data_IF_727350075137
#
_entry.id   IF_727350075137
#
_cell.length_a   1.000
_cell.length_b   1.000
_cell.length_c   1.000
_cell.angle_alpha   90.00
_cell.angle_beta   90.00
_cell.angle_gamma   90.00
#
_symmetry.space_group_name_H-M   'P 1'
#
loop_
_entity.id
_entity.type
_entity.pdbx_description
1 polymer ?
#
# COMPACT_ATOMS: atom_id res chain seq x y z
N UNK A 1 -1.85 -10.69 14.50
CA UNK A 1 -2.83 -9.46 15.27
C UNK A 1 -2.10 -8.22 15.30
N UNK A 2 -1.97 -7.74 14.47
CA UNK A 2 -1.45 -6.48 14.21
C UNK A 2 -1.52 -5.45 15.18
N UNK A 3 -1.06 -5.10 15.93
CA UNK A 3 -1.59 -4.00 17.43
C UNK A 3 -1.28 -2.64 16.14
N UNK A 4 -2.60 -2.24 16.18
CA UNK A 4 -2.63 -0.82 15.46
C UNK A 4 -1.85 0.02 16.43
N UNK A 5 -1.10 0.56 16.11
CA UNK A 5 0.01 1.56 16.85
C UNK A 5 -0.47 2.70 16.78
N UNK A 6 -1.12 3.46 17.98
CA UNK A 6 -1.84 4.59 17.92
C UNK A 6 -0.83 5.76 17.30
N UNK A 7 -1.09 5.68 15.96
CA UNK A 7 -0.16 6.86 14.86
C UNK A 7 -0.95 8.40 15.13
N UNK A 8 0.61 8.62 15.73
CA UNK A 8 -0.26 10.57 16.02
C UNK A 8 0.05 10.98 14.56
N UNK A 9 -0.91 11.25 13.82
CA UNK A 9 -0.64 11.97 12.46
C UNK A 9 -0.83 13.04 12.20
N UNK A 10 0.39 14.14 11.96
CA UNK A 10 -0.38 15.34 11.75
C UNK A 10 -0.68 15.99 9.93
N UNK A 11 -1.26 16.62 9.67
CA UNK A 11 -1.60 16.63 7.79
C UNK A 11 0.08 17.88 8.08
N UNK A 12 0.10 17.23 6.72
CA UNK A 12 1.38 18.44 6.27
C UNK A 12 1.32 18.72 4.32
N UNK A 13 1.23 19.55 3.95
CA UNK A 13 1.35 20.09 2.62
C UNK A 13 2.72 19.53 2.21
N UNK A 14 3.05 18.21 1.23
CA UNK A 14 4.08 17.92 0.59
C UNK A 14 4.14 17.89 -0.50
N UNK A 15 4.50 18.67 -1.28
CA UNK A 15 4.75 19.38 -2.99
C UNK A 15 3.45 19.44 -3.81
N UNK A 16 2.90 20.70 -2.62
CA UNK A 16 1.15 20.96 -2.98
C UNK A 16 0.39 19.88 -2.79
N UNK A 17 0.75 18.93 -2.21
CA UNK A 17 -0.36 17.93 -1.85
C UNK A 17 -0.85 18.18 -0.37
N UNK A 18 -1.92 17.67 0.11
CA UNK A 18 -1.91 17.35 1.51
C UNK A 18 -1.72 15.86 1.63
N UNK A 19 -0.73 15.68 3.20
CA UNK A 19 -0.81 14.22 3.47
C UNK A 19 -0.51 13.98 4.61
N UNK A 20 -0.74 12.80 5.28
CA UNK A 20 -1.20 12.63 7.01
C UNK A 20 0.53 12.38 6.98
N UNK A 21 1.08 12.64 7.98
CA UNK A 21 2.46 12.17 8.60
C UNK A 21 2.30 11.51 9.86
N UNK A 22 3.39 10.49 10.02
CA UNK A 22 3.45 9.93 11.61
C UNK A 22 4.43 10.86 11.52
N UNK A 23 4.41 11.14 13.23
CA UNK A 23 5.61 12.12 14.35
C UNK A 23 6.41 11.58 15.14
N UNK A 24 5.90 9.96 15.31
CA UNK A 24 6.62 8.77 16.73
C UNK A 24 7.35 8.26 15.73
N UNK A 25 8.63 7.51 16.47
CA UNK A 25 9.76 7.31 16.40
C UNK A 25 9.66 5.47 15.67
N UNK A 26 10.27 5.11 14.80
CA UNK A 26 10.42 3.26 14.86
C UNK A 26 9.64 3.25 13.20
N UNK A 27 8.62 4.31 12.84
CA UNK A 27 8.07 4.34 11.49
C UNK A 27 8.08 5.70 11.16
N UNK A 28 8.52 5.52 9.44
CA UNK A 28 7.60 6.39 8.94
C UNK A 28 6.12 6.05 7.68
N UNK A 29 5.59 7.33 8.38
CA UNK A 29 4.38 6.55 7.75
C UNK A 29 3.70 7.97 6.67
N UNK A 30 3.77 7.65 5.66
CA UNK A 30 2.84 8.63 4.45
C UNK A 30 1.65 8.59 4.06
N UNK A 31 0.28 9.35 4.39
CA UNK A 31 -0.97 8.58 3.65
C UNK A 31 -1.36 10.19 2.79
N UNK A 32 -1.07 10.17 1.71
CA UNK A 32 -1.59 11.35 0.97
C UNK A 32 -2.92 10.78 0.03
N UNK A 33 -3.94 11.23 0.56
CA UNK A 33 -5.52 10.67 0.60
C UNK A 33 -6.30 11.87 -1.04
N UNK A 34 -5.38 12.75 -1.13
CA UNK A 34 -5.65 13.39 -2.47
C UNK A 34 -5.71 13.02 -4.10
N UNK A 35 -5.90 13.30 -5.10
CA UNK A 35 -6.08 12.90 -6.39
C UNK A 35 -5.26 11.76 -7.06
N UNK A 36 -4.23 11.51 -6.47
CA UNK A 36 -3.31 10.40 -6.58
C UNK A 36 -3.00 9.98 -5.43
N UNK A 37 -3.78 8.86 -4.67
CA UNK A 37 -4.12 8.10 -3.21
C UNK A 37 -2.37 7.47 -3.42
N UNK A 38 -1.53 7.83 -2.04
CA UNK A 38 -0.59 7.01 -2.23
C UNK A 38 -0.16 6.77 -0.41
N UNK A 39 0.18 5.37 -0.10
CA UNK A 39 0.49 4.86 1.24
C UNK A 39 1.71 4.69 1.14
N UNK A 40 2.33 5.38 1.70
CA UNK A 40 4.11 5.02 2.09
C UNK A 40 4.63 4.79 3.62
N UNK A 41 5.08 3.39 4.34
CA UNK A 41 5.11 3.08 5.40
C UNK A 41 6.85 2.34 4.90
N UNK A 42 7.72 2.77 5.77
CA UNK A 42 9.06 2.33 6.23
C UNK A 42 9.04 2.39 7.91
N UNK A 43 9.36 0.86 8.25
CA UNK A 43 9.98 0.34 9.19
C UNK A 43 11.66 0.25 9.32
N UNK A 44 11.83 0.13 10.52
CA UNK A 44 13.30 0.11 11.19
C UNK A 44 13.96 -1.60 10.17
N UNK A 45 14.75 -2.01 9.67
CA UNK A 45 14.95 -3.13 8.89
C UNK A 45 14.56 -2.63 7.45
N UNK A 46 13.61 -2.02 6.72
CA UNK A 46 13.37 -1.82 5.45
C UNK A 46 14.51 -1.07 4.95
N UNK A 47 13.83 -1.39 3.42
CA UNK A 47 15.34 -0.52 2.17
C UNK A 47 14.73 0.42 2.14
N UNK A 48 15.28 1.76 1.36
CA UNK A 48 15.14 2.55 0.56
C UNK A 48 15.94 2.51 -0.34
N UNK A 49 15.66 3.16 -1.30
CA UNK A 49 16.73 3.16 -2.60
C UNK A 49 16.06 4.28 -3.40
N UNK A 50 17.29 5.02 -4.29
CA UNK A 50 17.17 6.04 -5.01
C UNK A 50 16.35 5.77 -6.12
N UNK A 51 15.44 6.52 -6.61
CA UNK A 51 14.62 6.13 -7.77
C UNK A 51 13.16 6.12 -7.43
N UNK A 52 11.90 6.40 -8.20
CA UNK A 52 10.58 5.80 -7.77
C UNK A 52 10.15 4.51 -8.56
N UNK A 53 9.94 3.56 -7.34
CA UNK A 53 9.22 2.42 -7.94
C UNK A 53 8.15 2.29 -8.59
N UNK A 54 6.93 3.72 -8.61
CA UNK A 54 6.27 3.62 -9.41
C UNK A 54 6.26 4.12 -10.47
N UNK A 55 7.54 4.89 -11.10
CA UNK A 55 7.87 5.16 -12.64
C UNK A 55 8.35 4.50 -12.91
N UNK A 56 9.49 3.35 -12.86
CA UNK A 56 10.69 3.57 -12.86
C UNK A 56 10.41 1.85 -13.55
N UNK A 57 11.43 0.86 -14.60
CA UNK A 57 11.20 -0.42 -14.19
C UNK A 57 11.95 -1.13 -13.28
N UNK A 58 12.27 -2.10 -13.32
CA UNK A 58 12.92 -2.89 -12.11
C UNK A 58 14.30 -3.21 -12.75
N UNK A 59 15.00 -3.31 -13.74
CA UNK A 59 16.06 -2.93 -14.67
C UNK A 59 16.17 -1.78 -14.85
N UNK A 60 15.40 -0.18 -14.58
CA UNK A 60 15.93 0.92 -13.97
C UNK A 60 16.44 0.86 -12.29
N UNK A 61 16.04 0.68 -11.44
CA UNK A 61 15.90 0.77 -9.85
C UNK A 61 17.40 -0.49 -10.09
N UNK A 62 17.67 -1.44 -10.47
CA UNK A 62 18.76 -2.25 -10.39
C UNK A 62 20.36 -1.67 -10.85
N UNK A 63 19.73 -0.53 -11.12
CA UNK A 63 21.11 0.18 -11.65
C UNK A 63 22.20 0.29 -10.68
N UNK A 64 23.73 0.09 -11.27
CA UNK A 64 24.70 0.20 -10.15
C UNK A 64 24.54 1.93 -9.86
N UNK A 65 24.29 2.64 -10.04
CA UNK A 65 24.20 4.04 -9.99
C UNK A 65 23.43 4.74 -8.95
N UNK A 66 22.75 3.39 -8.48
CA UNK A 66 21.42 4.23 -7.68
C UNK A 66 21.45 3.12 -6.36
N UNK A 67 21.97 4.41 -5.51
CA UNK A 67 22.28 3.65 -3.73
C UNK A 67 20.60 3.05 -2.88
N UNK A 68 21.25 2.42 -2.41
CA UNK A 68 19.90 1.41 -1.56
C UNK A 68 20.32 1.80 -0.17
N UNK A 69 19.71 1.83 0.69
CA UNK A 69 20.27 1.64 2.50
C UNK A 69 18.99 1.09 3.27
N UNK A 70 19.52 0.32 3.63
CA UNK A 70 19.03 -0.07 5.12
C UNK A 70 18.55 0.91 6.10
N UNK A 71 17.54 0.88 6.31
CA UNK A 71 16.97 1.53 7.60
C UNK A 71 16.77 1.02 9.04
N UNK A 72 18.33 1.56 9.67
CA UNK A 72 18.34 1.57 10.68
C UNK A 72 17.66 1.78 12.08
N UNK A 73 17.57 3.02 12.33
CA UNK A 73 17.07 3.64 13.09
C UNK A 73 16.27 4.77 12.82
N UNK A 74 14.42 5.33 13.37
CA UNK A 74 14.26 6.40 12.82
C UNK A 74 13.27 6.99 14.29
N UNK A 75 14.23 7.77 14.19
CA UNK A 75 13.77 8.87 15.14
C UNK A 75 13.09 9.74 15.07
N UNK A 76 12.48 10.74 16.11
CA UNK A 76 10.97 11.56 16.10
C UNK A 76 12.28 12.73 14.75
N UNK A 77 13.02 13.00 14.28
CA UNK A 77 13.71 14.31 13.59
C UNK A 77 14.82 13.87 12.93
N UNK A 78 15.22 12.52 12.79
CA UNK A 78 16.37 11.74 12.17
C UNK A 78 15.83 10.37 11.50
N UNK A 79 16.47 10.08 10.59
CA UNK A 79 16.58 8.47 10.06
C UNK A 79 17.79 8.25 9.94
N UNK A 80 18.50 7.21 10.10
CA UNK A 80 19.82 6.37 9.97
C UNK A 80 19.22 5.42 9.38
N UNK A 81 20.29 5.12 8.07
CA UNK A 81 20.69 3.86 7.09
C UNK A 81 21.73 3.73 7.10
N UNK A 82 22.10 2.64 6.57
CA UNK A 82 23.50 1.74 6.32
C UNK A 82 23.53 1.37 4.67
N UNK A 83 24.35 2.11 4.01
CA UNK A 83 24.46 1.89 2.32
C UNK A 83 24.53 -0.12 2.33
N UNK A 84 23.59 -0.84 1.47
CA UNK A 84 23.74 -1.74 1.43
C UNK A 84 25.47 -2.33 0.35
N UNK A 85 26.00 -1.59 0.03
CA UNK A 85 26.52 -1.86 -0.71
C UNK A 85 28.32 -1.53 0.11
N UNK A 86 28.27 -0.60 0.34
CA UNK A 86 29.43 0.22 1.02
C UNK A 86 29.53 -0.01 2.77
N UNK A 87 28.39 -0.43 3.18
CA UNK A 87 28.20 -0.23 4.95
C UNK A 87 28.45 1.03 5.55
N UNK A 88 27.93 2.29 4.74
CA UNK A 88 28.27 3.60 4.93
C UNK A 88 27.42 4.36 5.29
N UNK A 89 26.94 4.58 6.38
CA UNK A 89 26.50 5.15 7.80
C UNK A 89 25.49 6.38 6.69
N UNK A 90 24.80 6.80 6.75
CA UNK A 90 23.76 8.08 6.44
C UNK A 90 22.40 8.06 7.35
N UNK A 91 22.92 10.08 7.64
CA UNK A 91 22.04 10.22 8.21
C UNK A 91 21.28 11.44 7.19
N UNK A 92 20.04 11.36 7.56
CA UNK A 92 18.69 12.11 7.23
C UNK A 92 17.84 12.81 7.95
N UNK A 93 17.56 14.25 7.74
CA UNK A 93 16.40 15.08 8.87
C UNK A 93 15.26 14.24 8.05
N UNK A 94 14.17 13.87 8.99
CA UNK A 94 13.32 12.98 8.78
C UNK A 94 12.11 13.29 8.15
N UNK A 95 11.99 14.87 8.20
CA UNK A 95 10.50 15.37 6.86
C UNK A 95 11.55 15.90 5.79
N UNK A 96 12.65 15.68 5.34
CA UNK A 96 13.27 16.24 4.37
C UNK A 96 13.63 14.43 3.74
N UNK A 97 13.26 13.52 4.26
CA UNK A 97 13.30 12.17 4.11
C UNK A 97 11.55 11.64 3.18
N UNK A 98 11.13 11.74 4.54
CA UNK A 98 9.45 12.09 4.29
C UNK A 98 8.91 12.31 2.29
N UNK A 99 9.74 13.79 2.70
CA UNK A 99 8.86 14.29 1.34
C UNK A 99 9.52 13.74 -0.17
N UNK A 100 10.76 13.25 0.25
CA UNK A 100 12.07 12.33 -1.04
C UNK A 100 11.49 11.16 -0.94
N UNK A 101 10.54 10.62 -0.24
CA UNK A 101 9.25 9.35 -0.20
C UNK A 101 8.62 9.97 -0.87
N UNK A 102 7.89 10.66 -0.53
CA UNK A 102 6.40 11.10 -1.09
C UNK A 102 6.64 11.51 -2.46
N UNK A 103 7.60 12.27 -3.30
CA UNK A 103 7.67 12.90 -4.33
C UNK A 103 8.21 11.81 -5.46
N UNK A 104 9.06 10.63 -5.18
CA UNK A 104 9.44 9.42 -5.69
C UNK A 104 11.47 9.72 -6.07
N UNK A 105 11.73 10.77 -5.58
CA UNK A 105 13.37 10.54 -5.81
C UNK A 105 13.74 9.73 -4.57
N UNK A 106 12.90 8.75 -3.65
CA UNK A 106 13.56 8.12 -3.19
C UNK A 106 12.42 6.94 -3.28
N UNK A 107 12.05 5.62 -2.81
CA UNK A 107 11.32 4.77 -2.79
C UNK A 107 11.64 3.78 -1.86
N UNK A 108 10.58 2.79 -0.86
CA UNK A 108 10.65 1.27 -0.38
C UNK A 108 10.51 0.58 -0.82
N UNK A 109 10.52 -0.73 -0.17
CA UNK A 109 10.27 -2.18 -0.46
C UNK A 109 8.94 -2.43 -0.19
N UNK A 110 8.10 -3.38 -1.15
CA UNK A 110 6.88 -3.45 -0.79
C UNK A 110 7.05 -4.39 0.25
N UNK A 111 6.32 -4.63 1.56
CA UNK A 111 5.52 -5.53 2.69
C UNK A 111 4.79 -5.58 2.98
N UNK A 112 3.77 -4.81 2.98
CA UNK A 112 1.87 -5.15 3.65
C UNK A 112 1.55 -3.89 2.62
N UNK A 113 0.32 -4.79 2.99
CA UNK A 113 -0.89 -4.05 2.02
C UNK A 113 -2.44 -3.21 3.36
N UNK A 114 -2.00 -2.25 4.24
CA UNK A 114 -2.78 -2.16 5.10
C UNK A 114 -3.75 -1.12 4.85
N UNK A 115 -3.41 -0.71 4.03
CA UNK A 115 -4.61 0.39 3.78
C UNK A 115 -5.31 -0.24 1.78
N UNK A 116 -6.74 -0.35 2.06
CA UNK A 116 -7.53 -1.05 0.74
C UNK A 116 -9.13 0.03 0.64
N UNK A 117 -9.26 -0.36 -0.55
CA UNK A 117 -10.81 0.17 -0.81
C UNK A 117 -11.42 -0.35 -1.74
N UNK A 118 -12.56 -0.59 -1.01
CA UNK A 118 -13.85 -1.69 -2.14
C UNK A 118 -14.63 -0.78 -2.77
N UNK A 119 -15.22 -0.60 -3.91
CA UNK A 119 -16.14 -0.45 -4.71
C UNK A 119 -16.71 -1.23 -5.42
N UNK A 120 -17.94 -0.57 -5.70
CA UNK A 120 -19.25 -2.10 -6.25
C UNK A 120 -20.35 -2.48 -5.48
N UNK A 121 -20.58 -3.71 -6.44
CA UNK A 121 -21.59 -4.82 -5.62
C UNK A 121 -22.89 -4.33 -5.63
N UNK A 122 -23.94 -5.09 -5.41
CA UNK A 122 -25.21 -5.10 -4.59
C UNK A 122 -25.50 -4.70 -3.37
N UNK A 123 -25.83 -2.94 -4.01
CA UNK A 123 -26.73 -2.30 -3.11
C UNK A 123 -27.79 -2.87 -3.03
N UNK A 124 -28.63 -3.58 -1.86
CA UNK A 124 -30.10 -3.79 -1.61
C UNK A 124 -30.83 -2.41 -1.61
N UNK A 125 -31.36 -2.25 -2.96
CA UNK A 125 -32.18 -0.83 -3.60
C UNK A 125 -33.39 -1.77 -4.00
N UNK A 126 -34.73 -1.64 -2.68
CA UNK A 126 -35.84 -2.10 -2.91
C UNK A 126 -36.94 -1.73 -4.74
N UNK A 127 -35.95 -1.07 -5.16
CA UNK A 127 -36.39 -0.95 -6.47
C UNK A 127 -35.63 -0.37 -7.98
N UNK A 128 -36.03 -1.30 -8.36
CA UNK A 128 -35.57 -1.20 -10.16
C UNK A 128 -34.58 -1.83 -10.70
N UNK A 129 -34.71 -3.07 -12.06
CA UNK A 129 -34.27 -3.75 -12.90
C UNK A 129 -32.90 -2.92 -12.76
N UNK A 130 -31.44 -3.87 -12.40
CA UNK A 130 -29.74 -3.81 -13.21
C UNK A 130 -30.00 -4.76 -13.25
N UNK A 131 -30.01 -4.87 -14.63
CA UNK A 131 -29.37 -6.06 -15.50
C UNK A 131 -27.86 -5.17 -15.73
N UNK A 132 -26.89 -5.69 -14.84
CA UNK A 132 -25.50 -5.20 -15.36
C UNK A 132 -24.78 -6.22 -14.07
N UNK A 133 -23.78 -7.48 -15.04
CA UNK A 133 -23.23 -7.95 -13.90
C UNK A 133 -22.29 -7.01 -12.71
N UNK A 134 -22.99 -6.99 -11.58
CA UNK A 134 -22.34 -6.82 -10.53
C UNK A 134 -21.08 -7.00 -10.04
N UNK A 135 -19.80 -5.71 -10.92
CA UNK A 135 -18.41 -5.88 -10.42
C UNK A 135 -17.68 -5.49 -9.26
N UNK A 136 -17.26 -6.47 -7.99
CA UNK A 136 -16.78 -5.41 -7.11
C UNK A 136 -14.86 -5.22 -7.55
N UNK A 137 -14.69 -4.28 -7.12
CA UNK A 137 -13.50 -3.95 -7.67
C UNK A 137 -12.64 -3.49 -6.16
N UNK A 138 -11.87 -4.22 -5.92
CA UNK A 138 -11.03 -4.35 -4.58
C UNK A 138 -9.24 -3.72 -4.97
N UNK A 139 -9.20 -2.33 -4.34
CA UNK A 139 -7.82 -1.76 -4.46
C UNK A 139 -7.16 -1.96 -3.19
N UNK A 140 -6.12 -2.26 -3.13
CA UNK A 140 -5.24 -2.46 -2.15
C UNK A 140 -4.03 -1.51 -2.64
N UNK A 141 -3.42 -1.02 -1.93
CA UNK A 141 -2.28 0.18 -1.39
C UNK A 141 -1.04 -0.66 -0.98
N UNK A 142 0.04 -0.95 -1.47
CA UNK A 142 1.32 -0.91 -1.24
C UNK A 142 2.10 -0.03 -0.14
N UNK A 143 2.35 -0.77 0.86
CA UNK A 143 3.54 0.63 1.72
C UNK A 143 4.62 1.24 1.14
N UNK A 144 4.69 1.26 -0.35
CA UNK A 144 5.83 1.61 -1.27
C UNK A 144 5.07 2.64 -2.22
N UNK A 145 3.94 2.76 -2.14
CA UNK A 145 2.93 4.33 -2.58
C UNK A 145 2.67 3.28 -4.14
N UNK A 146 2.47 2.25 -4.21
CA UNK A 146 1.91 1.41 -5.38
C UNK A 146 0.54 0.55 -5.28
N UNK A 147 -0.39 0.63 -6.60
CA UNK A 147 -1.58 0.42 -6.14
C UNK A 147 -1.81 -1.13 -6.88
N UNK A 148 -2.36 -2.36 -6.33
CA UNK A 148 -2.58 -3.49 -6.81
C UNK A 148 -4.69 -3.48 -7.04
N UNK A 149 -4.68 -3.97 -7.95
CA UNK A 149 -6.15 -3.88 -8.09
C UNK A 149 -6.79 -5.82 -8.32
N UNK A 150 -7.75 -5.96 -7.80
CA UNK A 150 -8.61 -7.54 -8.39
C UNK A 150 -9.86 -6.68 -8.23
N UNK A 151 -10.57 -7.66 -9.84
CA UNK A 151 -12.07 -7.37 -9.48
C UNK A 151 -12.54 -9.05 -9.45
N UNK A 152 -13.77 -8.68 -8.56
CA UNK A 152 -14.72 -10.11 -8.42
C UNK A 152 -15.81 -10.00 -9.30
N UNK A 153 -16.99 -10.82 -9.19
CA UNK A 153 -18.11 -11.32 -9.78
C UNK A 153 -18.82 -11.28 -8.56
N UNK A 154 -19.71 -10.49 -8.06
CA UNK A 154 -20.96 -10.79 -6.93
C UNK A 154 -21.59 -11.83 -7.69
N UNK A 155 -21.64 -13.19 -6.48
CA UNK A 155 -22.32 -13.81 -6.83
C UNK A 155 -23.50 -13.87 -5.86
N UNK A 156 -25.02 -13.78 -6.27
CA UNK A 156 -26.37 -13.85 -5.15
C UNK A 156 -26.27 -15.55 -4.71
N UNK A 157 -26.53 -15.84 -3.77
CA UNK A 157 -27.00 -16.85 -3.18
C UNK A 157 -28.19 -17.21 -3.34
N UNK A 158 -28.36 -17.82 -4.28
CA UNK A 158 -29.69 -18.28 -5.17
C UNK A 158 -30.60 -19.04 -3.99
N UNK A 159 -29.88 -19.35 -2.98
CA UNK A 159 -30.45 -20.33 -1.25
C UNK A 159 -31.04 -19.65 -0.41
N UNK A 160 -31.09 -18.13 -0.53
CA UNK A 160 -32.46 -17.23 0.10
C UNK A 160 -30.91 -16.67 1.91
N UNK A 161 -29.76 -17.54 1.96
CA UNK A 161 -28.75 -17.08 2.54
C UNK A 161 -28.31 -15.30 3.03
N UNK A 162 -27.96 -15.08 3.79
CA UNK A 162 -27.87 -13.60 3.91
C UNK A 162 -26.21 -13.33 3.94
N UNK A 163 -25.42 -14.63 3.34
CA UNK A 163 -23.99 -14.58 2.78
C UNK A 163 -24.29 -14.05 1.23
N UNK A 164 -23.35 -13.57 1.21
CA UNK A 164 -22.33 -12.94 -0.45
C UNK A 164 -21.40 -13.59 -0.67
N UNK A 165 -21.62 -13.79 -2.12
CA UNK A 165 -20.43 -14.17 -1.90
C UNK A 165 -19.35 -13.75 -3.57
N UNK A 166 -18.13 -13.83 -3.53
CA UNK A 166 -17.29 -12.90 -4.88
C UNK A 166 -16.79 -14.04 -5.33
N UNK A 167 -16.70 -14.39 -6.53
CA UNK A 167 -15.51 -15.16 -7.69
C UNK A 167 -14.78 -14.00 -8.17
N UNK A 168 -12.99 -14.34 -7.99
CA UNK A 168 -12.19 -13.53 -8.61
C UNK A 168 -12.12 -13.86 -9.95
N UNK A 169 -12.37 -12.70 -10.47
CA UNK A 169 -12.48 -12.46 -12.44
C UNK A 169 -11.14 -12.29 -12.95
N UNK A 170 -10.39 -10.66 -11.98
CA UNK A 170 -9.13 -10.17 -12.76
C UNK A 170 -7.97 -10.07 -11.53
N UNK A 171 -6.98 -10.33 -12.08
CA UNK A 171 -6.43 -9.62 -11.02
C UNK A 171 -5.52 -9.12 -11.58
N UNK A 172 -4.65 -8.02 -11.00
CA UNK A 172 -3.05 -7.16 -11.87
C UNK A 172 -1.63 -8.39 -11.98
N UNK A 173 -1.63 -8.21 -13.22
CA UNK A 173 -0.65 -9.20 -13.40
C UNK A 173 0.43 -9.14 -12.28
N UNK A 174 0.77 -8.14 -11.96
CA UNK A 174 1.97 -8.09 -11.11
C UNK A 174 2.23 -8.51 -9.59
N UNK A 175 0.85 -9.13 -9.38
CA UNK A 175 0.84 -9.97 -8.50
C UNK A 175 1.27 -11.69 -7.98
N UNK A 176 1.22 -11.53 -9.52
CA UNK A 176 1.91 -13.21 -9.95
C UNK A 176 3.35 -13.31 -9.80
N UNK A 177 4.10 -11.94 -9.85
CA UNK A 177 5.60 -12.07 -9.63
C UNK A 177 5.86 -12.07 -8.49
N UNK A 178 5.16 -11.80 -7.38
CA UNK A 178 5.56 -11.60 -5.57
C UNK A 178 5.83 -12.76 -4.93
N UNK A 179 6.43 -12.49 -4.33
CA UNK A 179 7.42 -13.38 -3.17
C UNK A 179 6.29 -14.07 -2.47
N UNK A 180 6.42 -15.67 -2.44
CA UNK A 180 5.36 -16.46 -2.04
C UNK A 180 4.32 -15.97 -0.48
N UNK A 181 5.23 -15.20 0.29
CA UNK A 181 5.22 -14.54 2.05
C UNK A 181 4.24 -13.38 1.28
N UNK A 182 4.69 -12.74 0.52
CA UNK A 182 3.88 -11.39 0.58
C UNK A 182 2.21 -11.46 -0.79
N UNK A 183 2.73 -12.45 -1.57
CA UNK A 183 1.45 -13.07 -2.10
C UNK A 183 0.63 -13.41 -1.19
N UNK A 184 0.64 -14.20 0.04
CA UNK A 184 -0.20 -14.42 0.59
C UNK A 184 -0.53 -13.16 1.62
N UNK A 185 -0.01 -11.90 2.03
CA UNK A 185 -0.40 -11.26 3.37
C UNK A 185 -1.26 -10.58 1.96
N UNK A 186 -1.17 -10.32 0.75
CA UNK A 186 -1.87 -9.71 -0.74
C UNK A 186 -3.32 -10.21 -0.58
N UNK A 187 -3.36 -11.71 -0.55
CA UNK A 187 -4.61 -12.41 -0.56
C UNK A 187 -5.25 -12.11 0.66
N UNK A 188 -4.45 -11.95 1.73
CA UNK A 188 -5.15 -11.77 2.93
C UNK A 188 -6.18 -10.53 3.31
N UNK A 189 -5.04 -9.74 2.81
CA UNK A 189 -5.92 -8.04 2.68
C UNK A 189 -6.89 -8.11 1.98
N UNK A 190 -6.76 -8.44 0.50
CA UNK A 190 -8.31 -8.17 -0.05
C UNK A 190 -9.33 -9.49 0.61
N UNK A 191 -9.12 -10.28 1.27
CA UNK A 191 -10.44 -11.21 1.86
C UNK A 191 -10.66 -10.30 2.96
N UNK A 192 -9.95 -9.84 3.80
CA UNK A 192 -10.40 -9.14 4.54
C UNK A 192 -10.82 -7.82 4.43
N UNK A 193 -10.43 -7.25 3.23
CA UNK A 193 -11.57 -6.13 2.43
C UNK A 193 -13.01 -6.71 2.18
N UNK A 194 -13.15 -7.29 1.49
CA UNK A 194 -13.74 -7.98 0.93
C UNK A 194 -15.22 -8.40 2.06
N UNK A 195 -14.70 -8.94 3.29
CA UNK A 195 -15.49 -9.63 4.63
C UNK A 195 -15.81 -8.27 5.06
N UNK A 196 -15.05 -7.22 5.12
CA UNK A 196 -15.84 -5.89 5.95
C UNK A 196 -17.01 -5.50 5.43
N UNK A 197 -16.66 -5.73 3.71
CA UNK A 197 -18.08 -5.28 2.94
C UNK A 197 -19.25 -6.15 3.18
N UNK A 198 -19.07 -7.40 4.00
CA UNK A 198 -20.00 -8.71 4.09
C UNK A 198 -20.01 -9.85 2.35
N UNK A 199 -18.74 -9.69 2.12
CA UNK A 199 -18.17 -10.44 1.16
C UNK A 199 -17.70 -11.51 1.37
N UNK A 200 -17.90 -13.00 1.03
CA UNK A 200 -17.50 -14.62 1.37
C UNK A 200 -16.69 -14.31 0.11
N UNK A 201 -15.23 -15.57 0.44
CA UNK A 201 -14.22 -15.73 -1.15
C UNK A 201 -14.00 -17.35 -1.03
#
# INVERSE_FOLDING_TARGET
MSTDKVRKLISRTIDGADALVNTESGEIFIDVPAETPQYIRVEEGDVIQEGDIRSRTEEELDSPTLRKWTVEEIGRKRVVGTDTETGEQREWERESLEKKLAIGSLSTNLTSFDRTNVTGGAKKSDNEEQTGEESIVVVLYGDDGRKFTQKYHALDDESGGDERYAELMESDERIETFEPGLRVRFDQAARRALQTEGYEI
#
